data_IF_469319189872
#
_entry.id   IF_469319189872
#
_cell.length_a   1.000
_cell.length_b   1.000
_cell.length_c   1.000
_cell.angle_alpha   90.00
_cell.angle_beta   90.00
_cell.angle_gamma   90.00
#
_symmetry.space_group_name_H-M   'P 1'
#
loop_
_entity.id
_entity.type
_entity.pdbx_description
1 polymer ?
#
# COMPACT_ATOMS: atom_id res chain seq x y z
N UNK A 1 3.79 1.81 -26.56
CA UNK A 1 3.27 1.71 -24.82
C UNK A 1 2.46 1.27 -24.43
N UNK A 2 1.97 1.11 -24.76
CA UNK A 2 0.63 -0.22 -24.22
C UNK A 2 0.69 -1.12 -23.88
N UNK A 3 1.78 -1.97 -25.28
CA UNK A 3 2.19 -3.23 -25.30
C UNK A 3 3.38 -3.36 -23.99
N UNK A 4 3.76 -2.51 -23.68
CA UNK A 4 5.04 -2.97 -22.82
C UNK A 4 4.79 -2.73 -21.44
N UNK A 5 3.12 -2.07 -20.81
CA UNK A 5 2.84 -1.82 -20.04
C UNK A 5 1.81 -2.89 -19.30
N UNK A 6 1.06 -3.49 -20.51
CA UNK A 6 0.68 -5.41 -20.56
C UNK A 6 1.53 -5.96 -20.27
N UNK A 7 2.51 -6.32 -21.16
CA UNK A 7 3.50 -7.44 -20.55
C UNK A 7 4.13 -7.21 -19.55
N UNK A 8 4.58 -6.02 -18.81
CA UNK A 8 5.07 -6.24 -17.24
C UNK A 8 3.94 -6.17 -16.18
N UNK A 9 2.57 -5.79 -16.56
CA UNK A 9 1.15 -6.20 -15.84
C UNK A 9 1.47 -8.13 -15.74
N UNK A 10 1.76 -8.52 -16.88
CA UNK A 10 1.26 -10.01 -17.22
C UNK A 10 2.38 -10.70 -16.30
N UNK A 11 3.53 -10.13 -16.50
CA UNK A 11 4.68 -10.94 -15.51
C UNK A 11 4.45 -10.62 -14.32
N UNK A 12 3.78 -9.77 -13.57
CA UNK A 12 3.28 -9.56 -12.26
C UNK A 12 2.03 -10.53 -11.60
N UNK A 13 0.98 -10.38 -12.61
CA UNK A 13 0.21 -11.61 -12.12
C UNK A 13 0.72 -13.00 -12.63
N UNK A 14 1.53 -13.50 -13.60
CA UNK A 14 1.78 -15.02 -13.25
C UNK A 14 2.69 -15.09 -12.69
N UNK A 15 3.56 -14.52 -11.53
CA UNK A 15 4.27 -14.37 -10.56
C UNK A 15 3.35 -14.65 -9.15
N UNK A 16 2.30 -14.27 -9.22
CA UNK A 16 1.30 -14.35 -8.39
C UNK A 16 0.60 -15.25 -8.58
N UNK A 17 0.10 -16.06 -9.52
CA UNK A 17 -1.15 -16.65 -10.05
C UNK A 17 -1.02 -18.04 -8.99
N UNK A 18 0.58 -18.11 -7.82
CA UNK A 18 0.36 -19.50 -6.83
C UNK A 18 0.15 -18.89 -5.68
N UNK A 19 -0.01 -17.83 -5.15
CA UNK A 19 -0.72 -16.91 -4.11
C UNK A 19 -2.38 -17.30 -3.90
N UNK A 20 -2.97 -18.34 -3.72
CA UNK A 20 -4.40 -18.07 -3.22
C UNK A 20 -4.56 -16.63 -2.45
N UNK A 21 -6.19 -16.63 -3.12
CA UNK A 21 -6.64 -15.56 -2.80
C UNK A 21 -6.74 -15.16 -0.67
N UNK A 22 -7.34 -16.10 -0.31
CA UNK A 22 -7.01 -16.61 0.96
C UNK A 22 -5.73 -16.07 1.93
N UNK A 23 -4.54 -15.66 0.75
CA UNK A 23 -2.79 -15.89 1.36
C UNK A 23 -2.78 -14.38 1.17
N UNK A 24 -3.59 -13.70 0.90
CA UNK A 24 -3.39 -12.13 0.25
C UNK A 24 -3.78 -11.32 1.57
N UNK A 25 -2.27 -10.43 1.68
CA UNK A 25 -2.64 -9.58 3.26
C UNK A 25 -4.00 -8.75 2.24
N UNK A 26 -4.31 -8.15 3.51
CA UNK A 26 -5.47 -6.80 3.78
C UNK A 26 -4.54 -5.80 4.23
N UNK A 27 -5.10 -4.54 3.19
CA UNK A 27 -4.06 -3.55 3.12
C UNK A 27 -5.31 -2.58 3.14
N UNK A 28 -5.15 -1.20 4.23
CA UNK A 28 -5.61 -0.08 4.30
C UNK A 28 -4.78 1.10 3.94
N UNK A 29 -5.25 1.84 2.88
CA UNK A 29 -4.70 3.47 2.74
C UNK A 29 -4.81 4.17 3.40
N UNK A 30 -4.53 5.16 3.99
CA UNK A 30 -5.02 6.48 4.32
C UNK A 30 -4.02 7.64 3.86
N UNK A 31 -4.62 8.77 3.19
CA UNK A 31 -3.87 9.59 3.02
C UNK A 31 -3.94 10.54 4.03
N UNK A 32 -2.45 11.51 4.02
CA UNK A 32 -2.40 13.23 5.26
C UNK A 32 -3.30 13.95 4.14
N UNK A 33 -3.20 13.75 2.78
CA UNK A 33 -3.97 15.12 1.91
C UNK A 33 -5.64 15.67 2.94
N UNK A 34 -6.29 13.91 3.25
CA UNK A 34 -7.69 14.11 3.56
C UNK A 34 -7.90 13.97 5.07
N UNK A 35 -6.71 14.07 5.48
CA UNK A 35 -7.31 14.11 6.99
C UNK A 35 -7.13 12.64 7.48
N UNK A 36 -6.55 11.89 6.67
CA UNK A 36 -6.32 10.45 7.06
C UNK A 36 -7.25 9.47 6.68
N UNK A 37 -8.40 10.21 5.71
CA UNK A 37 -9.34 8.85 5.64
C UNK A 37 -8.96 8.21 4.20
N UNK A 38 -9.46 6.67 4.53
CA UNK A 38 -9.54 6.10 3.55
C UNK A 38 -9.17 6.05 2.11
N UNK A 39 -8.31 5.90 1.73
CA UNK A 39 -8.15 5.94 -0.27
C UNK A 39 -8.27 5.09 -1.13
N UNK A 40 -9.56 5.27 -1.85
CA UNK A 40 -10.23 4.00 -2.42
C UNK A 40 -10.41 4.42 -4.02
N UNK A 41 -10.12 3.83 -4.51
CA UNK A 41 -10.45 3.97 -6.33
C UNK A 41 -9.99 2.41 -7.07
N UNK A 42 -11.08 3.19 -8.28
CA UNK A 42 -10.72 1.43 -9.16
C UNK A 42 -9.33 1.30 -9.23
N UNK A 43 -8.66 2.25 -9.95
CA UNK A 43 -6.93 2.01 -10.55
C UNK A 43 -6.27 1.54 -8.78
N UNK A 44 -6.50 2.25 -8.06
CA UNK A 44 -5.31 1.19 -6.31
C UNK A 44 -6.00 0.40 -6.33
N UNK A 45 -7.16 -0.17 -6.80
CA UNK A 45 -7.71 -1.46 -6.04
C UNK A 45 -7.20 -2.55 -6.83
N UNK A 46 -6.94 -2.27 -8.30
CA UNK A 46 -6.19 -3.42 -9.40
C UNK A 46 -4.95 -3.05 -8.85
N UNK A 47 -3.91 -1.85 -8.47
CA UNK A 47 -2.88 -1.85 -8.26
C UNK A 47 -2.45 -2.64 -7.20
N UNK A 48 -3.79 -2.76 -5.96
CA UNK A 48 -3.52 -3.80 -5.02
C UNK A 48 -3.51 -5.02 -4.94
N UNK A 49 -4.60 -5.40 -6.07
CA UNK A 49 -5.17 -7.18 -6.06
C UNK A 49 -4.16 -7.34 -7.58
N UNK A 50 -3.26 -6.22 -8.43
CA UNK A 50 -2.37 -7.25 -9.10
C UNK A 50 -1.02 -7.64 -8.30
N UNK A 51 -0.92 -6.95 -7.55
CA UNK A 51 0.44 -6.57 -6.15
C UNK A 51 0.00 -8.10 -5.62
N UNK A 52 -1.07 -8.75 -5.58
CA UNK A 52 -1.41 -10.10 -4.45
C UNK A 52 -2.25 -9.38 -2.71
N UNK A 53 -2.78 -8.41 -3.04
CA UNK A 53 -3.14 -8.10 -1.77
C UNK A 53 -4.43 -7.62 -1.74
N UNK A 54 -5.02 -7.31 -1.05
CA UNK A 54 -6.68 -7.19 -1.12
C UNK A 54 -7.05 -5.18 -0.27
N UNK A 55 -7.36 -4.26 -0.99
CA UNK A 55 -7.68 -3.17 -0.92
C UNK A 55 -8.91 -2.93 0.21
N UNK A 56 -8.95 -2.77 0.93
CA UNK A 56 -10.00 -2.25 2.52
C UNK A 56 -10.19 -0.83 2.19
N UNK A 57 -11.82 -0.54 2.22
CA UNK A 57 -12.47 0.81 2.14
C UNK A 57 -12.54 1.26 3.92
N UNK A 58 -12.25 0.41 5.08
CA UNK A 58 -12.84 1.11 5.96
C UNK A 58 -11.62 0.61 7.10
N UNK A 59 -11.43 1.04 8.26
CA UNK A 59 -10.65 0.64 8.99
C UNK A 59 -10.87 -0.29 10.09
N UNK A 60 -12.45 -0.41 10.06
CA UNK A 60 -13.25 -1.89 10.95
C UNK A 60 -12.72 -2.98 9.93
N UNK A 61 -12.06 -2.98 8.90
CA UNK A 61 -12.09 -4.64 8.18
C UNK A 61 -10.59 -4.77 8.94
N UNK A 62 -10.42 -5.18 9.95
CA UNK A 62 -8.95 -5.22 10.29
C UNK A 62 -7.85 -5.58 9.09
N UNK A 63 -7.06 -4.39 8.68
CA UNK A 63 -6.03 -4.19 7.96
C UNK A 63 -4.56 -4.96 8.37
N UNK A 64 -3.84 -6.04 8.25
CA UNK A 64 -2.63 -6.86 8.18
C UNK A 64 -1.72 -5.68 7.53
N UNK A 65 -1.99 -4.61 7.26
CA UNK A 65 -0.82 -3.86 6.65
C UNK A 65 -1.80 -2.15 6.54
N UNK A 66 -0.70 -1.27 6.47
CA UNK A 66 -1.26 -0.35 6.48
C UNK A 66 -0.32 0.53 6.15
N UNK A 67 -0.78 1.48 4.90
CA UNK A 67 0.13 2.61 3.92
C UNK A 67 -0.78 4.02 4.58
N UNK A 68 0.30 4.88 3.95
CA UNK A 68 0.04 6.28 4.80
C UNK A 68 1.05 6.90 4.17
N UNK A 69 -0.18 8.19 2.65
CA UNK A 69 0.80 8.55 2.09
C UNK A 69 0.79 9.83 2.10
N UNK A 70 2.28 10.04 2.22
CA UNK A 70 2.46 11.41 2.93
C UNK A 70 2.15 12.29 1.54
N UNK A 71 1.79 13.97 2.41
CA UNK A 71 1.55 14.97 1.65
C UNK A 71 3.25 15.92 2.09
N UNK A 72 3.26 15.89 3.10
CA UNK A 72 4.33 16.59 3.80
C UNK A 72 5.03 15.82 5.16
N UNK A 73 6.12 17.02 5.47
CA UNK A 73 6.85 15.93 6.38
C UNK A 73 6.35 15.92 7.78
N UNK A 74 5.13 16.79 8.24
CA UNK A 74 4.61 16.57 9.57
C UNK A 74 3.92 15.62 9.61
N UNK A 75 3.94 14.68 8.84
CA UNK A 75 3.23 13.23 8.83
C UNK A 75 4.15 12.63 9.57
N UNK A 76 5.48 12.55 9.53
CA UNK A 76 6.20 11.88 11.11
C UNK A 76 5.44 12.09 12.27
N UNK A 77 4.94 13.30 12.97
CA UNK A 77 4.48 13.92 13.77
C UNK A 77 3.30 13.42 14.28
N UNK A 78 2.24 13.11 12.99
CA UNK A 78 0.79 13.32 13.13
C UNK A 78 0.43 11.70 12.96
N UNK A 79 1.38 10.92 12.87
CA UNK A 79 1.80 8.96 12.56
C UNK A 79 1.37 8.62 14.13
N UNK A 80 2.35 9.14 15.18
CA UNK A 80 2.13 8.01 16.43
C UNK A 80 0.37 8.62 16.81
N UNK A 81 0.18 9.98 16.62
CA UNK A 81 -1.88 10.18 16.88
C UNK A 81 -2.17 9.28 16.80
N UNK A 82 -2.32 9.48 14.72
CA UNK A 82 -3.17 8.35 13.98
C UNK A 82 -3.04 7.03 14.97
N UNK A 83 -1.85 6.61 15.32
CA UNK A 83 -2.00 4.78 15.45
C UNK A 83 -2.76 4.45 16.45
N UNK A 84 -2.80 5.92 17.57
CA UNK A 84 -3.39 5.62 19.16
C UNK A 84 -4.83 5.76 18.70
N UNK A 85 -5.58 5.75 17.53
CA UNK A 85 -6.69 5.29 17.50
C UNK A 85 -7.08 4.29 17.94
N UNK A 86 -8.50 4.61 18.48
CA UNK A 86 -9.02 3.64 19.16
C UNK A 86 -9.08 1.90 18.25
N UNK A 87 -9.37 2.83 16.75
CA UNK A 87 -9.91 1.17 15.85
C UNK A 87 -8.70 0.88 15.34
N UNK A 88 -7.80 1.80 15.10
CA UNK A 88 -5.85 1.39 14.85
C UNK A 88 -5.33 0.92 15.62
N UNK A 89 -5.22 1.43 16.52
CA UNK A 89 -4.46 0.70 17.39
C UNK A 89 -4.76 -0.84 17.39
N UNK A 90 -5.92 -1.56 17.86
CA UNK A 90 -6.37 -2.80 17.55
C UNK A 90 -6.12 -3.88 16.31
N UNK A 91 -5.81 -3.19 14.87
CA UNK A 91 -5.45 -4.08 13.78
C UNK A 91 -4.38 -4.51 13.61
N UNK A 92 -4.25 -5.36 13.09
CA UNK A 92 -3.55 -6.53 12.86
C UNK A 92 -2.41 -5.53 12.63
N UNK A 93 -2.37 -4.64 11.59
CA UNK A 93 -1.10 -4.32 10.92
C UNK A 93 -0.75 -3.12 11.83
N UNK A 94 -1.11 -2.39 12.99
CA UNK A 94 -0.80 -1.83 14.12
C UNK A 94 -0.15 -2.76 14.91
N UNK A 95 -0.25 -3.89 15.14
CA UNK A 95 0.09 -4.84 16.13
C UNK A 95 1.21 -5.44 15.83
N UNK A 96 1.17 -5.60 14.84
CA UNK A 96 2.40 -6.57 13.55
C UNK A 96 3.80 -5.64 13.24
N UNK A 97 3.27 -3.98 13.44
CA UNK A 97 4.18 -2.87 13.07
C UNK A 97 4.13 -3.20 11.68
N UNK A 98 3.06 -3.45 10.79
CA UNK A 98 3.30 -3.39 9.34
C UNK A 98 3.02 -1.90 8.90
N UNK A 99 3.53 -0.91 9.02
CA UNK A 99 2.84 0.36 8.97
C UNK A 99 4.03 0.91 7.92
N UNK A 100 3.48 1.65 7.03
CA UNK A 100 4.65 2.11 5.50
C UNK A 100 4.02 2.79 5.65
N UNK A 101 4.88 4.00 4.77
CA UNK A 101 4.63 5.91 4.46
C UNK A 101 4.74 5.52 2.87
N UNK A 102 4.10 5.85 2.11
CA UNK A 102 4.15 6.00 0.90
C UNK A 102 4.75 7.69 0.44
N UNK A 103 6.02 7.50 -0.20
CA UNK A 103 6.69 9.34 0.00
C UNK A 103 6.06 9.85 -1.70
N UNK A 104 5.84 9.00 -2.48
CA UNK A 104 4.92 9.27 -3.84
C UNK A 104 3.50 10.05 -3.23
N UNK A 105 3.97 11.34 -4.05
CA UNK A 105 2.43 12.23 -3.59
C UNK A 105 0.90 11.87 -4.57
N UNK A 106 0.67 11.52 -5.56
CA UNK A 106 0.12 11.12 -6.61
C UNK A 106 -0.52 9.69 -6.77
N UNK A 107 0.07 8.92 -5.73
CA UNK A 107 -0.04 7.53 -5.44
C UNK A 107 -1.15 7.36 -5.60
N UNK A 108 -1.59 6.25 -6.51
CA UNK A 108 -3.03 5.69 -6.89
C UNK A 108 -4.28 6.46 -7.72
N UNK A 109 -3.11 7.95 -8.08
CA UNK A 109 -3.92 8.93 -8.50
C UNK A 109 -4.26 9.15 -10.39
N UNK A 110 -3.23 8.60 -10.93
CA UNK A 110 -2.58 8.68 -12.16
C UNK A 110 -2.73 7.71 -12.95
N UNK A 111 -3.03 7.74 -13.70
CA UNK A 111 -2.73 6.39 -14.77
C UNK A 111 -1.58 6.08 -14.75
N UNK A 112 -1.05 7.33 -15.58
CA UNK A 112 0.56 7.01 -16.25
C UNK A 112 1.40 6.51 -15.30
N UNK A 113 1.11 6.24 -13.69
CA UNK A 113 1.61 5.71 -13.24
C UNK A 113 1.46 4.16 -12.29
N UNK A 114 0.39 3.67 -13.67
CA UNK A 114 -0.25 2.55 -12.78
C UNK A 114 0.91 1.51 -12.65
N UNK A 115 1.69 0.82 -13.46
CA UNK A 115 2.88 0.35 -13.25
C UNK A 115 3.43 0.43 -11.95
N UNK A 116 3.87 2.02 -12.00
CA UNK A 116 4.97 2.25 -10.31
C UNK A 116 4.13 1.86 -9.55
N UNK A 117 3.17 2.33 -9.32
CA UNK A 117 1.89 2.06 -8.32
C UNK A 117 2.11 0.51 -7.94
N UNK A 118 1.74 -0.03 -9.00
CA UNK A 118 1.49 -1.50 -8.79
C UNK A 118 3.04 -2.63 -7.90
N UNK A 119 4.15 -1.19 -8.51
CA UNK A 119 5.31 -1.75 -8.12
C UNK A 119 5.99 -1.58 -6.72
N UNK A 120 5.64 -0.45 -6.08
CA UNK A 120 5.50 -0.30 -4.56
C UNK A 120 4.75 -0.96 -3.96
N UNK A 121 2.89 -1.15 -4.87
CA UNK A 121 2.60 -2.37 -3.39
C UNK A 121 2.72 -3.62 -3.68
N UNK A 122 3.70 -4.32 -4.75
CA UNK A 122 4.53 -5.52 -4.83
C UNK A 122 5.31 -5.78 -4.08
N UNK A 123 5.97 -4.45 -3.59
CA UNK A 123 7.30 -4.76 -2.88
C UNK A 123 6.98 -4.55 -1.32
N UNK A 124 6.05 -4.44 -0.91
CA UNK A 124 5.87 -3.98 0.31
C UNK A 124 4.48 -4.91 0.95
N UNK A 125 3.76 -5.70 -0.33
CA UNK A 125 2.50 -6.62 -0.23
C UNK A 125 3.04 -7.83 0.11
N UNK A 126 4.44 -8.14 -1.13
CA UNK A 126 4.94 -9.22 -1.02
C UNK A 126 6.36 -9.46 -1.34
N UNK A 127 7.03 -8.46 -0.46
CA UNK A 127 8.53 -8.65 -0.20
C UNK A 127 9.46 -10.06 -0.86
N UNK A 128 9.07 -10.30 -0.45
CA UNK A 128 9.35 -12.36 -0.89
C UNK A 128 9.80 -12.67 -2.22
N UNK A 129 8.67 -11.76 -3.34
CA UNK A 129 8.90 -12.15 -4.44
C UNK A 129 9.65 -10.85 -5.50
N UNK A 130 8.85 -9.58 -4.69
CA UNK A 130 9.36 -8.72 -5.34
C UNK A 130 10.06 -7.48 -5.00
N UNK A 131 11.55 -7.29 -5.61
CA UNK A 131 12.43 -5.99 -5.08
C UNK A 131 12.88 -5.43 -6.59
N UNK A 132 11.80 -3.89 -6.47
CA UNK A 132 12.07 -3.18 -7.17
C UNK A 132 13.02 -1.84 -7.32
N UNK A 133 13.49 -2.42 -5.58
CA UNK A 133 14.81 -0.75 -5.35
C UNK A 133 13.99 -0.27 -4.62
N UNK A 134 12.65 0.10 -4.57
CA UNK A 134 11.62 1.56 -4.43
C UNK A 134 11.62 1.54 -2.57
N UNK A 135 11.91 1.04 -2.18
CA UNK A 135 12.16 1.04 -0.29
C UNK A 135 12.99 2.39 -0.15
N UNK A 136 12.61 3.62 0.42
CA UNK A 136 13.75 4.67 0.58
C UNK A 136 13.96 5.56 -0.05
N UNK A 137 12.60 5.42 -1.41
CA UNK A 137 12.53 6.58 -2.85
C UNK A 137 11.47 6.80 -2.59
N UNK A 138 10.48 5.90 -2.68
CA UNK A 138 8.81 5.95 -3.07
C UNK A 138 8.32 5.32 -1.52
N UNK A 139 8.84 4.72 -0.93
CA UNK A 139 7.93 4.38 0.30
C UNK A 139 9.26 3.72 1.40
N UNK A 140 8.78 3.56 2.85
CA UNK A 140 9.91 3.54 4.15
C UNK A 140 8.47 3.18 5.02
N UNK A 141 9.13 1.61 5.47
CA UNK A 141 8.24 1.09 6.61
C UNK A 141 8.48 2.39 8.10
N UNK A 142 7.57 2.55 8.81
CA UNK A 142 7.39 2.95 9.98
C UNK A 142 7.48 2.58 11.02
N UNK A 143 8.11 2.67 11.82
CA UNK A 143 8.77 1.96 13.38
C UNK A 143 7.70 2.42 14.45
N UNK A 144 6.94 1.40 14.89
CA UNK A 144 6.38 2.24 16.72
C UNK A 144 7.47 1.87 17.41
N UNK A 145 8.59 2.49 17.81
CA UNK A 145 10.12 2.50 18.90
C UNK A 145 8.93 2.94 20.16
#
# INVERSE_FOLDING_TARGET
>A
MADHLEEEVNILIHKLKFISEDQRPSALILTQQTGFQPLFNEQLTDSVAIAGGKLLTEKYDNPSLLFIVQENDKLYTDVPTLLQDEILSRTDAVQSNNIYIIQKRNFGMERIDFLHDIEICAEIIQPKYFIYGRKGTDWVQFDIA
#
